data_IF_284482367122
#
_entry.id   IF_284482367122
#
_cell.length_a   1.000
_cell.length_b   1.000
_cell.length_c   1.000
_cell.angle_alpha   90.00
_cell.angle_beta   90.00
_cell.angle_gamma   90.00
#
_symmetry.space_group_name_H-M   'P 1'
#
loop_
_entity.id
_entity.type
_entity.pdbx_description
1 polymer ?
#
# COMPACT_ATOMS: atom_id res chain seq x y z
N UNK A 1 -19.22 -5.66 -5.54
CA UNK A 1 -19.72 -5.40 -4.40
C UNK A 1 -19.54 -6.10 -3.20
N UNK A 2 -20.46 -7.34 -3.10
CA UNK A 2 -20.62 -8.35 -2.10
C UNK A 2 -19.46 -8.71 -0.87
N UNK A 3 -18.04 -8.79 -1.96
CA UNK A 3 -17.04 -9.22 -1.19
C UNK A 3 -16.48 -7.72 0.07
N UNK A 4 -17.18 -6.53 -0.59
CA UNK A 4 -16.91 -5.72 0.28
C UNK A 4 -17.90 -5.71 1.36
N UNK A 5 -19.15 -6.17 1.03
CA UNK A 5 -20.03 -5.94 1.87
C UNK A 5 -20.02 -6.66 3.46
N UNK A 6 -19.66 -7.93 2.81
CA UNK A 6 -19.55 -9.28 4.02
C UNK A 6 -18.42 -8.28 4.70
N UNK A 7 -17.26 -8.06 4.45
CA UNK A 7 -16.13 -7.79 4.96
C UNK A 7 -16.25 -6.84 6.15
N UNK A 8 -17.03 -5.49 5.03
CA UNK A 8 -17.41 -4.71 5.95
C UNK A 8 -18.21 -4.97 7.16
N UNK A 9 -19.34 -6.00 7.15
CA UNK A 9 -20.14 -5.82 8.67
C UNK A 9 -19.22 -7.15 9.45
N UNK A 10 -18.13 -8.34 8.74
CA UNK A 10 -17.15 -8.34 9.39
C UNK A 10 -16.45 -7.58 10.34
N UNK A 11 -15.60 -6.71 9.95
CA UNK A 11 -14.84 -6.15 10.37
C UNK A 11 -15.49 -5.03 11.00
N UNK A 12 -16.69 -4.46 11.56
CA UNK A 12 -17.36 -3.15 11.86
C UNK A 12 -16.85 -2.65 12.99
N UNK A 13 -16.36 -3.72 13.99
CA UNK A 13 -15.76 -3.13 15.26
C UNK A 13 -14.75 -3.26 15.21
N UNK A 14 -13.76 -3.95 14.44
CA UNK A 14 -12.27 -3.97 14.45
C UNK A 14 -11.33 -2.84 14.18
N UNK A 15 -10.76 -2.17 15.06
CA UNK A 15 -10.18 -1.07 14.69
C UNK A 15 -8.50 -1.31 14.12
N UNK A 16 -8.11 -3.02 14.15
CA UNK A 16 -6.95 -3.27 13.08
C UNK A 16 -7.60 -2.68 11.82
N UNK A 17 -8.22 -3.15 10.96
CA UNK A 17 -8.87 -2.95 9.97
C UNK A 17 -9.17 -2.04 9.19
N UNK A 18 -8.69 -1.13 8.70
CA UNK A 18 -8.93 0.18 8.33
C UNK A 18 -9.34 0.60 6.65
N UNK A 19 -9.30 -0.66 6.17
CA UNK A 19 -9.54 -0.70 4.48
C UNK A 19 -9.81 -2.09 4.12
N UNK A 20 -10.41 -1.69 2.69
CA UNK A 20 -10.99 -3.13 1.94
C UNK A 20 -10.66 -2.45 0.38
N UNK A 21 -9.56 -3.82 0.03
CA UNK A 21 -9.71 -3.02 -1.36
C UNK A 21 -10.10 -4.64 -2.43
N UNK A 22 -10.42 -3.68 -3.78
CA UNK A 22 -11.20 -5.23 -4.42
C UNK A 22 -10.47 -5.48 -5.53
N UNK A 23 -8.35 -4.49 -5.86
CA UNK A 23 -7.34 -4.92 -6.63
C UNK A 23 -6.60 -6.40 -6.39
N UNK A 24 -5.84 -6.68 -6.66
CA UNK A 24 -4.74 -7.55 -6.77
C UNK A 24 -4.13 -7.85 -8.10
N UNK A 25 -2.80 -7.14 -7.85
CA UNK A 25 -1.99 -7.06 -9.11
C UNK A 25 -0.56 -7.97 -9.19
N UNK A 26 -0.53 -8.93 -8.52
CA UNK A 26 0.51 -10.24 -9.11
C UNK A 26 -0.46 -11.21 -9.59
N UNK A 27 0.42 -11.78 -10.38
CA UNK A 27 0.06 -13.08 -11.61
C UNK A 27 0.00 -14.01 -10.74
N UNK A 28 0.43 -14.41 -9.89
CA UNK A 28 0.23 -15.82 -8.88
C UNK A 28 -1.46 -15.93 -8.15
N UNK A 29 -1.54 -16.55 -8.57
CA UNK A 29 -2.88 -16.76 -7.83
C UNK A 29 -2.41 -17.84 -6.29
N UNK A 30 -2.49 -17.41 -5.02
CA UNK A 30 -2.62 -18.16 -3.44
C UNK A 30 -4.10 -18.29 -3.44
N UNK A 31 -4.20 -19.76 -3.42
CA UNK A 31 -6.13 -20.10 -2.93
C UNK A 31 -6.12 -20.95 -1.80
N UNK A 32 -5.12 -20.75 -0.63
CA UNK A 32 -5.80 -21.07 0.78
C UNK A 32 -7.01 -20.17 1.02
N UNK A 33 -7.19 -18.96 1.20
CA UNK A 33 -7.90 -18.32 1.63
C UNK A 33 -8.63 -17.09 0.30
N UNK A 34 -9.82 -16.67 0.82
CA UNK A 34 -9.89 -15.71 -0.59
C UNK A 34 -9.62 -13.98 -0.25
N UNK A 35 -8.96 -13.81 0.70
CA UNK A 35 -7.88 -12.51 1.24
C UNK A 35 -7.12 -12.78 1.83
N UNK A 36 -6.11 -11.72 2.01
CA UNK A 36 -5.27 -11.38 3.08
C UNK A 36 -5.03 -10.03 4.09
N UNK A 37 -4.39 -9.93 4.60
CA UNK A 37 -3.68 -8.99 5.11
C UNK A 37 -2.95 -8.09 5.02
N UNK A 38 -2.73 -6.64 4.75
CA UNK A 38 -1.39 -6.21 3.69
C UNK A 38 -1.39 -4.73 4.51
N UNK A 39 -0.14 -4.08 4.20
CA UNK A 39 -0.04 -2.61 4.18
C UNK A 39 -0.16 -1.79 3.06
N UNK A 40 -0.15 -3.05 1.90
CA UNK A 40 0.30 -1.94 0.64
C UNK A 40 -1.24 -1.42 0.44
N UNK A 41 -1.38 -0.22 -0.03
CA UNK A 41 -2.55 0.06 -0.51
C UNK A 41 -3.20 -0.43 -1.68
N UNK A 42 -5.06 -0.35 -1.77
CA UNK A 42 -5.28 -0.39 -3.03
C UNK A 42 -6.41 0.37 -3.27
N UNK A 43 -6.48 1.18 -3.88
CA UNK A 43 -7.43 2.25 -3.93
C UNK A 43 -8.31 1.91 -5.37
N UNK A 44 -8.45 0.77 -5.76
CA UNK A 44 -9.46 0.19 -7.02
C UNK A 44 -10.43 -0.23 -6.33
N UNK A 45 -11.92 -0.11 -6.64
CA UNK A 45 -12.63 -1.32 -5.84
C UNK A 45 -12.76 -0.66 -4.10
N UNK A 46 -12.59 -0.12 -3.68
CA UNK A 46 -11.90 0.04 -2.06
C UNK A 46 -13.54 0.31 -1.22
N UNK A 47 -13.33 -0.05 -0.61
CA UNK A 47 -14.33 0.17 1.25
C UNK A 47 -13.55 0.52 1.92
N UNK A 48 -14.50 1.28 3.20
CA UNK A 48 -13.86 1.73 4.88
C UNK A 48 -15.09 2.04 5.73
N UNK A 49 -14.74 2.22 6.35
CA UNK A 49 -16.02 2.79 7.73
C UNK A 49 -15.75 4.08 7.73
N UNK A 50 -16.59 4.92 8.00
CA UNK A 50 -17.00 6.03 8.86
C UNK A 50 -15.93 6.54 9.93
N UNK A 51 -15.58 5.43 10.22
CA UNK A 51 -14.64 5.76 12.20
C UNK A 51 -13.37 5.52 11.54
N UNK A 52 -13.21 4.79 10.48
CA UNK A 52 -11.49 5.14 9.72
C UNK A 52 -11.80 7.01 9.13
N UNK A 53 -12.05 6.64 7.86
CA UNK A 53 -12.27 8.30 7.50
C UNK A 53 -12.59 9.13 8.57
N UNK A 54 -13.44 9.36 9.50
CA UNK A 54 -12.92 10.55 10.45
C UNK A 54 -11.81 10.43 11.24
N UNK A 55 -11.01 9.81 11.17
CA UNK A 55 -9.42 9.56 11.12
C UNK A 55 -8.27 10.00 10.39
N UNK A 56 -9.09 9.97 9.14
CA UNK A 56 -8.28 10.48 8.06
C UNK A 56 -7.47 11.88 7.93
N UNK A 57 -6.49 12.39 8.76
CA UNK A 57 -5.37 13.70 8.09
C UNK A 57 -5.09 14.28 7.16
N UNK A 58 -6.21 14.70 6.58
CA UNK A 58 -6.22 14.85 4.88
C UNK A 58 -4.60 16.26 4.94
N UNK A 59 -4.35 16.72 6.08
CA UNK A 59 -3.12 17.86 5.98
C UNK A 59 -1.86 16.99 6.00
N UNK A 60 -2.02 16.24 6.77
CA UNK A 60 -0.29 14.99 7.39
C UNK A 60 -0.24 16.09 8.27
N UNK A 61 -0.86 16.88 9.28
CA UNK A 61 -0.28 17.82 10.54
C UNK A 61 0.79 16.69 11.12
N UNK A 62 0.32 15.72 11.45
CA UNK A 62 1.41 14.60 11.92
C UNK A 62 3.13 14.66 11.57
N UNK A 63 3.11 14.82 9.99
CA UNK A 63 4.09 14.43 9.12
C UNK A 63 5.30 15.45 9.72
N UNK A 64 6.35 14.27 10.25
CA UNK A 64 7.50 14.82 10.76
C UNK A 64 8.79 14.60 9.88
N UNK A 65 9.16 15.04 8.44
CA UNK A 65 10.11 14.80 8.13
C UNK A 65 11.18 13.92 8.39
N UNK A 66 12.30 13.63 9.21
CA UNK A 66 13.34 12.53 9.67
C UNK A 66 12.74 11.77 10.76
N UNK A 67 11.69 12.29 11.62
CA UNK A 67 10.82 10.98 12.61
C UNK A 67 10.20 10.19 11.63
N UNK A 68 10.01 10.66 10.68
CA UNK A 68 8.65 9.49 9.68
C UNK A 68 9.50 8.77 8.80
N UNK A 69 10.63 9.01 8.48
CA UNK A 69 11.47 8.04 7.59
C UNK A 69 12.25 6.96 8.53
N UNK A 70 12.14 7.40 9.80
CA UNK A 70 12.68 5.77 10.64
C UNK A 70 11.62 5.51 11.21
N UNK A 71 10.28 6.10 11.16
CA UNK A 71 9.54 5.14 11.77
C UNK A 71 9.34 4.25 10.13
N UNK A 72 9.06 4.59 9.04
CA UNK A 72 9.07 3.95 8.03
C UNK A 72 10.14 2.56 7.75
N UNK A 73 10.99 2.99 8.11
CA UNK A 73 12.51 1.93 8.20
C UNK A 73 11.60 0.98 9.47
N UNK A 74 11.55 1.21 10.41
CA UNK A 74 11.03 0.41 11.07
C UNK A 74 9.86 -0.69 10.90
N UNK A 75 8.73 0.21 10.39
CA UNK A 75 7.52 0.01 9.58
C UNK A 75 7.82 -0.87 8.54
N UNK A 76 8.50 -1.04 7.83
CA UNK A 76 9.30 -1.96 6.97
C UNK A 76 10.62 -2.77 7.17
N UNK A 77 10.61 -3.28 7.95
CA UNK A 77 11.98 -4.28 8.87
C UNK A 77 13.26 -3.78 8.13
N UNK A 78 13.70 -2.49 7.91
CA UNK A 78 14.98 -1.57 8.02
C UNK A 78 14.91 -2.05 6.12
N UNK A 79 14.03 -2.30 5.60
CA UNK A 79 13.56 -2.35 4.06
C UNK A 79 13.95 -0.65 3.50
N UNK A 80 14.86 0.03 3.24
CA UNK A 80 15.18 1.12 2.98
C UNK A 80 14.70 2.08 1.60
N UNK A 81 15.11 0.89 0.59
CA UNK A 81 13.40 1.35 -0.72
C UNK A 81 12.73 1.54 -0.70
N UNK A 82 11.71 0.74 0.51
CA UNK A 82 10.28 0.58 0.55
C UNK A 82 10.25 2.03 1.61
N UNK A 83 10.98 2.00 2.75
CA UNK A 83 11.10 3.36 3.34
C UNK A 83 11.20 4.46 2.64
N UNK A 84 12.32 4.94 1.96
CA UNK A 84 12.78 5.83 0.97
C UNK A 84 11.36 6.22 0.04
N UNK A 85 10.89 5.47 -0.54
CA UNK A 85 9.84 5.35 -1.71
C UNK A 85 8.71 6.02 -1.65
N UNK A 86 8.03 6.01 -0.04
CA UNK A 86 6.89 5.64 0.97
C UNK A 86 7.10 7.08 1.34
N UNK A 87 8.36 7.55 2.19
CA UNK A 87 8.99 8.74 2.61
C UNK A 87 9.14 9.90 1.47
N UNK A 88 9.17 9.89 0.08
CA UNK A 88 8.94 10.45 -1.03
C UNK A 88 8.03 10.93 -1.00
N UNK A 89 7.03 9.95 -1.12
CA UNK A 89 5.03 10.16 -1.45
C UNK A 89 4.71 10.79 -0.26
N UNK A 90 4.71 10.32 0.72
CA UNK A 90 4.45 11.15 1.64
C UNK A 90 4.69 12.46 2.13
N UNK A 91 6.01 12.84 1.50
CA UNK A 91 6.23 14.23 1.33
C UNK A 91 5.88 14.58 0.36
N UNK A 92 5.59 14.04 -0.89
CA UNK A 92 5.36 14.86 -2.03
C UNK A 92 4.12 15.21 -1.75
N UNK A 93 3.23 14.40 -0.93
CA UNK A 93 1.75 14.85 -0.56
C UNK A 93 1.35 15.80 0.06
N UNK A 94 2.49 15.83 1.62
CA UNK A 94 2.55 16.88 2.64
C UNK A 94 2.74 17.99 1.65
N UNK A 95 3.49 18.36 0.98
CA UNK A 95 3.86 19.51 0.27
C UNK A 95 3.09 20.00 -0.79
N UNK A 96 1.77 19.12 -1.51
CA UNK A 96 1.10 19.53 -1.93
C UNK A 96 1.92 19.53 -3.32
N UNK A 97 2.52 18.38 -3.91
CA UNK A 97 3.32 18.47 -5.07
C UNK A 97 2.63 17.16 -5.79
N UNK A 98 1.75 16.38 -4.87
CA UNK A 98 0.93 15.45 -5.56
C UNK A 98 -0.12 15.97 -4.65
N UNK A 99 -1.06 15.43 -5.61
CA UNK A 99 -2.67 16.42 -5.83
C UNK A 99 -3.68 14.63 -5.76
N UNK A 100 -3.42 14.00 -4.44
CA UNK A 100 -3.93 12.58 -4.23
C UNK A 100 -4.02 12.49 -3.00
N UNK A 101 -5.67 12.14 -2.55
CA UNK A 101 -5.77 12.12 -1.20
C UNK A 101 -5.72 10.26 -0.84
N UNK A 102 -4.97 9.84 -1.45
CA UNK A 102 -4.72 8.13 -1.22
C UNK A 102 -3.95 7.82 -0.53
N UNK A 103 -2.45 8.77 -0.81
CA UNK A 103 -1.42 8.75 0.52
C UNK A 103 -1.61 9.39 1.42
N UNK A 104 -2.51 10.45 2.08
CA UNK A 104 -3.30 10.60 3.14
C UNK A 104 -3.53 9.78 3.91
N UNK A 105 -4.78 9.06 3.37
CA UNK A 105 -4.91 8.39 3.85
C UNK A 105 -5.08 7.02 4.03
N UNK A 106 -3.63 6.55 3.54
CA UNK A 106 -2.72 5.62 3.52
C UNK A 106 -1.50 5.64 5.19
N UNK A 107 -1.14 7.30 4.92
CA UNK A 107 -0.61 7.89 6.17
C UNK A 107 -1.18 7.17 7.47
N UNK A 108 -2.29 8.03 7.56
CA UNK A 108 -2.68 7.62 8.44
C UNK A 108 -3.53 6.46 9.02
N UNK A 109 -3.75 5.40 8.12
CA UNK A 109 -3.78 4.53 8.35
C UNK A 109 -2.74 3.73 9.22
N UNK A 110 -1.45 3.85 8.78
CA UNK A 110 -0.30 3.39 8.95
C UNK A 110 -0.06 3.93 10.52
N UNK A 111 -0.05 5.17 10.76
CA UNK A 111 0.28 5.65 11.98
C UNK A 111 -0.39 5.26 13.43
N UNK A 112 -1.52 4.63 12.98
CA UNK A 112 -2.76 3.96 13.66
C UNK A 112 -2.33 2.49 13.56
N UNK A 113 -1.01 1.87 12.73
CA UNK A 113 -1.05 0.60 12.76
C UNK A 113 -2.24 -0.38 12.37
N UNK A 114 -2.77 0.20 11.41
CA UNK A 114 -4.02 0.04 10.90
C UNK A 114 -3.62 -0.96 8.96
N UNK A 115 -4.48 -2.16 9.04
CA UNK A 115 -4.28 -3.35 8.25
C UNK A 115 -5.49 -3.37 6.99
N UNK A 116 -5.25 -3.29 5.81
CA UNK A 116 -5.76 -3.37 4.55
C UNK A 116 -6.17 -4.83 4.24
N UNK A 117 -7.01 -5.17 3.90
CA UNK A 117 -7.72 -6.49 3.49
C UNK A 117 -7.45 -6.60 1.67
N UNK A 118 -6.61 -7.33 1.13
CA UNK A 118 -6.48 -7.59 0.04
C UNK A 118 -7.33 -8.87 -0.73
N UNK A 119 -7.66 -8.87 -1.69
CA UNK A 119 -8.43 -10.44 -2.29
C UNK A 119 -7.01 -11.01 -2.81
N UNK A 120 -7.16 -12.18 -3.27
CA UNK A 120 -6.01 -12.92 -3.71
C UNK A 120 -6.64 -13.13 -5.54
N UNK A 121 -7.47 -12.37 -5.72
CA UNK A 121 -8.26 -12.48 -7.32
C UNK A 121 -8.32 -11.06 -7.54
N UNK A 122 -7.82 -10.31 -8.55
CA UNK A 122 -8.37 -8.78 -8.67
C UNK A 122 -9.96 -8.58 -9.11
N UNK A 123 -10.63 -8.23 -8.13
CA UNK A 123 -12.09 -8.03 -8.68
C UNK A 123 -12.28 -7.01 -8.93
N UNK A 124 -11.67 -6.01 -9.29
CA UNK A 124 -11.75 -5.00 -10.13
C UNK A 124 -10.70 -4.89 -11.47
N UNK A 125 -11.34 -4.01 -12.42
CA UNK A 125 -10.46 -3.42 -13.59
C UNK A 125 -10.21 -1.98 -13.34
N UNK A 126 -9.12 -1.44 -13.62
CA UNK A 126 -8.65 0.02 -13.72
C UNK A 126 -8.52 0.34 -15.51
N UNK A 127 -9.50 1.01 -15.92
CA UNK A 127 -10.08 1.65 -16.83
C UNK A 127 -9.65 2.86 -17.48
N UNK A 128 -9.25 3.86 -16.74
CA UNK A 128 -8.66 5.13 -16.74
C UNK A 128 -7.27 5.26 -17.20
N UNK A 129 -7.14 4.79 -17.88
CA UNK A 129 -5.66 4.68 -18.78
C UNK A 129 -5.95 4.97 -19.46
N UNK A 130 -6.65 5.86 -20.19
CA UNK A 130 -6.57 6.60 -21.57
C UNK A 130 -5.92 8.02 -21.70
N UNK A 131 -6.12 8.12 -22.82
CA UNK A 131 -5.48 9.97 -23.14
C UNK A 131 -6.48 10.80 -22.17
N UNK A 132 -7.37 10.44 -21.83
CA UNK A 132 -8.22 11.68 -20.61
C UNK A 132 -8.35 11.27 -19.16
N UNK A 133 -7.06 10.33 -18.75
CA UNK A 133 -6.84 9.82 -17.27
C UNK A 133 -6.16 11.42 -16.38
N UNK A 134 -6.82 11.24 -15.40
CA UNK A 134 -6.46 13.04 -14.76
C UNK A 134 -5.00 12.47 -14.19
N UNK A 135 -4.61 11.52 -13.86
CA UNK A 135 -3.14 11.29 -12.95
C UNK A 135 -2.31 9.98 -13.86
N UNK A 136 -2.70 9.99 -14.75
CA UNK A 136 -1.75 9.00 -15.31
C UNK A 136 -1.83 8.84 -17.01
N UNK A 137 -1.81 9.87 -17.59
CA UNK A 137 -1.69 10.00 -18.86
C UNK A 137 0.18 9.89 -19.21
N UNK A 138 0.31 9.42 -20.11
CA UNK A 138 1.88 8.99 -21.09
C UNK A 138 2.84 8.17 -19.68
N UNK A 139 2.23 7.59 -18.62
CA UNK A 139 2.85 6.54 -18.01
C UNK A 139 2.78 5.22 -18.32
N UNK A 140 4.05 4.98 -18.69
CA UNK A 140 4.27 3.46 -19.42
C UNK A 140 3.49 2.20 -18.67
N UNK A 141 3.51 2.52 -17.35
CA UNK A 141 3.24 1.44 -16.42
C UNK A 141 1.86 0.95 -16.34
N UNK A 142 0.86 1.81 -16.99
CA UNK A 142 -0.60 1.27 -17.56
C UNK A 142 -0.04 -0.35 -17.80
N UNK A 143 0.61 -0.69 -18.63
CA UNK A 143 0.53 -1.66 -19.08
C UNK A 143 0.15 -3.37 -17.94
N UNK A 144 0.83 -2.75 -16.71
CA UNK A 144 0.30 -4.03 -15.89
C UNK A 144 -0.93 -4.14 -15.34
N UNK A 145 -1.15 -2.92 -14.95
CA UNK A 145 -2.70 -2.82 -14.49
C UNK A 145 -3.77 -3.18 -15.31
N UNK A 146 -3.99 -2.94 -16.75
CA UNK A 146 -4.54 -3.12 -17.52
C UNK A 146 -4.52 -4.59 -18.37
N UNK A 147 -3.64 -5.33 -17.99
CA UNK A 147 -3.30 -6.17 -18.16
C UNK A 147 -4.03 -7.42 -17.32
N UNK A 148 -4.38 -6.93 -15.56
CA UNK A 148 -5.18 -7.77 -14.96
C UNK A 148 -6.28 -8.15 -15.36
N UNK A 149 -7.01 -9.30 -15.17
CA UNK A 149 -7.57 -10.40 -15.56
C UNK A 149 -8.28 -10.15 -14.14
N UNK A 150 -9.96 -9.77 -14.22
CA UNK A 150 -10.73 -9.53 -13.33
C UNK A 150 -11.11 -11.20 -13.08
N UNK A 151 -11.57 -12.04 -12.27
CA UNK A 151 -11.67 -13.22 -11.73
C UNK A 151 -13.10 -12.91 -10.56
N UNK A 152 -14.05 -13.43 -11.04
CA UNK A 152 -15.14 -13.69 -9.41
C UNK A 152 -14.50 -14.29 -8.21
N UNK A 153 -15.24 -13.52 -7.41
CA UNK A 153 -14.99 -14.09 -5.87
C UNK A 153 -15.91 -15.33 -5.37
N UNK A 154 -15.45 -16.43 -5.08
CA UNK A 154 -16.74 -17.33 -4.62
C UNK A 154 -16.97 -17.02 -3.53
N UNK A 155 -18.62 -17.42 -2.76
CA UNK A 155 -18.94 -17.62 -1.92
C UNK A 155 -19.41 -18.72 -1.14
N UNK A 156 -19.60 -19.03 0.10
CA UNK A 156 -19.24 -17.99 1.07
C UNK A 156 -17.47 -17.83 0.60
N UNK A 157 -17.06 -16.49 1.27
CA UNK A 157 -15.78 -16.20 1.53
C UNK A 157 -15.13 -17.09 2.82
N UNK A 158 -13.91 -17.14 2.40
CA UNK A 158 -12.76 -18.37 3.48
C UNK A 158 -12.00 -17.25 3.90
N UNK A 159 -12.00 -16.99 5.04
CA UNK A 159 -11.14 -16.09 6.35
C UNK A 159 -9.99 -16.93 6.89
N UNK A 160 -8.63 -15.92 6.88
CA UNK A 160 -7.57 -15.79 7.08
C UNK A 160 -8.24 -16.17 8.73
N UNK A 161 -7.47 -17.13 9.90
CA UNK A 161 -7.79 -17.50 11.09
C UNK A 161 -6.51 -16.75 11.85
N UNK A 162 -5.41 -16.01 11.39
CA UNK A 162 -4.97 -15.05 11.85
C UNK A 162 -4.49 -13.65 11.14
N UNK A 163 -4.48 -12.69 11.64
CA UNK A 163 -4.11 -11.21 11.27
C UNK A 163 -3.14 -10.83 11.35
N UNK A 164 -2.07 -11.94 10.23
CA UNK A 164 -0.86 -11.71 9.98
C UNK A 164 -0.91 -11.06 8.44
N UNK A 165 0.60 -9.59 8.79
CA UNK A 165 0.27 -9.50 7.40
C UNK A 165 1.11 -10.68 6.55
N UNK A 166 0.58 -10.76 5.15
CA UNK A 166 1.79 -11.39 4.02
C UNK A 166 2.21 -10.00 3.48
N UNK A 167 3.54 -10.11 3.98
CA UNK A 167 5.06 -9.57 4.20
C UNK A 167 5.52 -9.68 2.59
N UNK A 168 5.64 -11.07 1.94
CA UNK A 168 6.12 -11.92 0.52
C UNK A 168 5.06 -11.04 -0.24
N UNK A 169 3.78 -10.74 -0.48
CA UNK A 169 2.64 -10.47 -1.20
C UNK A 169 2.73 -8.64 -1.56
N UNK A 170 3.43 -8.25 -0.36
CA UNK A 170 3.49 -6.52 0.27
C UNK A 170 4.86 -6.37 -0.62
N UNK A 171 6.15 -7.25 -0.92
CA UNK A 171 7.11 -7.27 -1.13
C UNK A 171 6.97 -7.34 -2.59
N UNK A 172 6.28 -8.40 -3.38
CA UNK A 172 5.94 -8.80 -4.55
C UNK A 172 5.74 -7.28 -5.22
N UNK A 173 4.34 -7.12 -5.11
CA UNK A 173 3.68 -5.43 -5.58
C UNK A 173 4.39 -4.48 -5.65
N UNK A 174 5.19 -4.68 -4.31
CA UNK A 174 5.89 -3.07 -4.62
C UNK A 174 6.96 -3.06 -5.75
N UNK A 175 7.53 -4.07 -5.66
CA UNK A 175 8.59 -4.42 -6.99
C UNK A 175 8.14 -4.65 -7.88
N UNK A 176 6.66 -5.06 -8.00
CA UNK A 176 6.47 -5.66 -9.75
C UNK A 176 5.99 -4.34 -10.40
N UNK A 177 4.79 -3.73 -9.32
CA UNK A 177 3.89 -2.30 -9.90
C UNK A 177 4.41 -1.17 -9.84
N UNK A 178 5.62 -0.94 -8.94
CA UNK A 178 6.14 0.38 -8.67
C UNK A 178 7.65 0.28 -9.80
N UNK A 179 8.00 -0.48 -10.54
CA UNK A 179 9.61 -0.78 -10.89
C UNK A 179 10.98 -0.56 -10.39
N UNK A 180 10.60 -1.06 -9.00
CA UNK A 180 11.65 -1.22 -8.00
C UNK A 180 12.58 -1.96 -8.26
N UNK A 181 12.51 -2.56 -9.40
CA UNK A 181 13.55 -3.23 -9.74
C UNK A 181 15.02 -3.21 -10.27
N UNK A 182 15.37 -1.58 -10.18
CA UNK A 182 16.39 -0.75 -10.30
C UNK A 182 17.43 -0.25 -9.30
N UNK A 183 16.28 -0.48 -8.26
CA UNK A 183 17.12 0.58 -7.02
C UNK A 183 17.13 -0.24 -6.36
N UNK A 184 17.34 -1.92 -5.92
CA UNK A 184 17.97 -2.21 -4.98
C UNK A 184 19.78 -2.42 -5.17
N UNK A 185 20.04 -2.00 -6.11
CA UNK A 185 21.71 -1.74 -5.90
C UNK A 185 22.49 -0.37 -5.43
N UNK A 186 21.33 0.70 -5.66
CA UNK A 186 21.86 1.70 -5.65
C UNK A 186 21.48 2.28 -3.82
N UNK A 187 20.48 1.67 -3.52
CA UNK A 187 19.70 1.86 -1.91
C UNK A 187 21.11 1.37 -1.18
N UNK A 188 21.37 0.08 -1.60
CA UNK A 188 22.97 -0.85 -0.51
C UNK A 188 23.96 0.33 -0.86
N UNK A 189 24.18 0.53 -1.63
CA UNK A 189 25.17 1.91 -1.64
C UNK A 189 24.71 3.30 -0.67
N UNK A 190 23.98 3.42 -0.98
CA UNK A 190 23.60 4.78 0.15
C UNK A 190 23.55 4.61 1.32
N UNK A 191 22.86 3.40 1.95
CA UNK A 191 22.75 2.58 3.73
C UNK A 191 24.28 2.72 3.94
N UNK A 192 25.23 1.75 2.93
CA UNK A 192 26.78 1.74 3.58
C UNK A 192 26.97 3.06 3.75
N UNK A 193 27.14 3.52 3.03
CA UNK A 193 27.46 4.87 2.91
C UNK A 193 27.34 6.16 4.31
N UNK A 194 25.89 6.20 4.13
CA UNK A 194 25.37 6.93 5.43
C UNK A 194 25.90 5.88 7.11
N UNK A 195 25.83 4.71 6.82
CA UNK A 195 26.34 3.82 7.88
C UNK A 195 27.88 4.05 8.22
N UNK A 196 28.53 4.25 7.31
CA UNK A 196 30.02 4.94 7.33
C UNK A 196 30.17 6.11 7.97
N UNK A 197 29.18 7.47 7.67
CA UNK A 197 29.26 8.32 8.32
C UNK A 197 28.93 8.60 9.84
N UNK A 198 27.87 7.58 9.92
CA UNK A 198 27.47 7.38 11.73
C UNK A 198 27.95 7.03 12.49
N UNK A 199 29.26 5.94 11.81
CA UNK A 199 29.90 5.18 12.81
C UNK A 199 31.21 6.33 12.99
N UNK A 200 31.94 7.03 12.33
CA UNK A 200 32.52 8.08 12.34
C UNK A 200 32.61 9.30 12.66
N UNK A 201 30.98 9.55 13.74
CA UNK A 201 30.64 11.04 14.53
C UNK A 201 30.67 10.28 15.68
N UNK A 202 30.91 9.09 16.35
CA UNK A 202 31.10 8.23 17.17
C UNK A 202 32.49 7.81 17.85
N UNK A 203 33.31 8.32 17.43
CA UNK A 203 35.10 8.56 17.54
C UNK A 203 35.38 9.83 17.59
#
# INVERSE_FOLDING_TARGET
YEFCEVLLKKYKLDNKIKMISGNYYLSSVYEADSYYFSRCPGTHGWATWRRVWNENDTEMTGWKKYKDFFWLLFLFNMNFIKAHFFYKKFNDSFNLIIDSWDYQLLYSIWKRNGLIIRPYKSLCKHIGSGNDATNSKGIKDINIQSKIKVKEMQFPISHPTKFKINSNFDSLEIKDIRGLRFFNYLGYKIVKKMYTYLKLEKK
#
